data_IF_630262271257
#
_entry.id   IF_630262271257
#
_cell.length_a   1.000
_cell.length_b   1.000
_cell.length_c   1.000
_cell.angle_alpha   90.00
_cell.angle_beta   90.00
_cell.angle_gamma   90.00
#
_symmetry.space_group_name_H-M   'P 1'
#
loop_
_entity.id
_entity.type
_entity.pdbx_description
1 polymer ?
#
# COMPACT_ATOMS: atom_id res chain seq x y z
N UNK A 1 15.09 0.80 3.71
CA UNK A 1 13.86 -0.08 4.52
C UNK A 1 12.62 -0.14 3.69
N UNK A 2 12.37 -1.66 3.37
CA UNK A 2 11.18 -1.48 3.02
C UNK A 2 9.89 -1.56 4.02
N UNK A 3 8.83 -1.21 3.86
CA UNK A 3 7.58 -1.12 4.40
C UNK A 3 6.80 -2.37 4.35
N UNK A 4 6.13 -2.47 5.45
CA UNK A 4 5.11 -3.58 6.19
C UNK A 4 4.12 -3.45 6.79
N UNK A 5 2.87 -3.81 6.52
CA UNK A 5 1.64 -3.29 7.28
C UNK A 5 0.56 -4.60 7.69
N UNK A 6 -0.14 -4.59 8.39
CA UNK A 6 -1.30 -5.67 8.57
C UNK A 6 -2.49 -4.92 8.43
N UNK A 7 -3.81 -5.60 7.98
CA UNK A 7 -4.95 -4.79 8.61
C UNK A 7 -5.31 -5.43 10.03
N UNK A 8 -5.66 -4.45 10.51
CA UNK A 8 -6.25 -4.63 12.28
C UNK A 8 -6.94 -6.18 12.32
N UNK A 9 -7.74 -6.45 11.67
CA UNK A 9 -8.50 -7.45 11.31
C UNK A 9 -7.81 -8.87 10.87
N UNK A 10 -6.81 -8.81 10.15
CA UNK A 10 -5.89 -10.03 9.68
C UNK A 10 -6.52 -10.31 8.07
N UNK A 11 -7.53 -9.32 7.85
CA UNK A 11 -7.81 -10.00 6.58
C UNK A 11 -6.88 -9.60 5.35
N UNK A 12 -5.74 -8.60 5.57
CA UNK A 12 -4.93 -8.71 4.47
C UNK A 12 -3.42 -7.97 5.06
N UNK A 13 -2.78 -8.39 4.48
CA UNK A 13 -1.24 -8.23 4.61
C UNK A 13 -0.63 -6.91 3.56
N UNK A 14 0.09 -5.64 3.75
CA UNK A 14 0.96 -5.26 2.49
C UNK A 14 2.42 -5.37 2.70
N UNK A 15 3.23 -5.18 1.50
CA UNK A 15 4.32 -4.62 1.58
C UNK A 15 4.58 -3.68 0.36
N UNK A 16 5.95 -2.47 0.68
CA UNK A 16 6.03 -1.69 0.22
C UNK A 16 7.43 -2.01 -0.33
N UNK A 17 7.75 -2.18 -1.36
CA UNK A 17 9.09 -2.14 -2.06
C UNK A 17 9.97 -0.53 -2.21
N UNK A 18 11.21 -0.78 -2.82
CA UNK A 18 12.27 0.41 -3.05
C UNK A 18 12.16 0.51 -4.91
N UNK A 19 11.71 -0.42 -5.59
CA UNK A 19 11.46 -0.44 -7.09
C UNK A 19 9.74 0.34 -7.34
N UNK A 20 8.86 0.47 -6.06
CA UNK A 20 7.55 1.07 -6.23
C UNK A 20 6.67 0.04 -6.21
N UNK A 21 6.97 -1.31 -5.93
CA UNK A 21 5.88 -2.03 -5.84
C UNK A 21 5.25 -2.18 -4.62
N UNK A 22 3.97 -2.27 -4.02
CA UNK A 22 3.32 -2.63 -3.27
C UNK A 22 2.37 -3.74 -3.86
N UNK A 23 2.35 -4.70 -2.60
CA UNK A 23 1.95 -6.10 -2.81
C UNK A 23 1.17 -6.23 -1.89
N UNK A 24 -0.22 -6.87 -1.99
CA UNK A 24 -0.99 -6.80 -1.06
C UNK A 24 -1.43 -8.13 -1.01
N UNK A 25 -1.38 -9.09 0.08
CA UNK A 25 -1.89 -10.57 0.66
C UNK A 25 -2.94 -11.20 1.17
N UNK A 26 -3.55 -12.10 0.99
CA UNK A 26 -4.56 -12.87 1.53
C UNK A 26 -3.42 -13.30 2.92
N UNK A 27 -2.82 -13.34 3.71
CA UNK A 27 -2.06 -13.77 4.78
C UNK A 27 -2.54 -15.37 5.56
N UNK A 28 -3.71 -15.44 5.27
CA UNK A 28 -4.10 -17.03 6.04
C UNK A 28 -3.90 -17.75 4.89
N UNK A 29 -3.98 -17.71 3.27
CA UNK A 29 -3.47 -18.86 3.04
C UNK A 29 -2.42 -18.45 1.40
N UNK A 30 -1.50 -17.26 2.12
CA UNK A 30 0.23 -16.53 1.72
C UNK A 30 -0.07 -16.41 0.29
N UNK A 31 -1.63 -15.96 -0.53
CA UNK A 31 -1.88 -15.84 -2.21
C UNK A 31 -1.45 -14.55 -2.13
N UNK A 32 -0.94 -14.03 -2.76
CA UNK A 32 -0.76 -12.58 -3.43
C UNK A 32 -2.49 -12.12 -4.23
N UNK A 33 -2.95 -10.82 -3.82
CA UNK A 33 -4.44 -10.91 -4.30
C UNK A 33 -3.93 -9.65 -5.11
N UNK A 34 -3.32 -8.26 -5.20
CA UNK A 34 -2.85 -7.58 -5.76
C UNK A 34 -1.54 -6.82 -6.10
N UNK A 35 -0.97 -6.06 -7.07
CA UNK A 35 0.16 -6.39 -7.50
C UNK A 35 0.62 -4.92 -7.65
N UNK A 36 0.87 -3.70 -7.06
CA UNK A 36 0.74 -2.77 -7.84
C UNK A 36 2.13 -2.20 -8.03
N UNK A 37 2.52 -1.88 -9.52
CA UNK A 37 3.74 -0.80 -9.50
C UNK A 37 3.44 0.62 -10.09
N UNK A 38 2.89 1.50 -9.62
CA UNK A 38 3.25 3.06 -10.16
C UNK A 38 3.40 3.88 -8.99
N UNK A 39 4.06 3.09 -8.46
CA UNK A 39 5.18 4.42 -7.52
C UNK A 39 6.75 4.40 -7.59
N UNK A 40 7.50 5.41 -7.78
CA UNK A 40 8.67 4.97 -8.21
C UNK A 40 9.69 4.60 -7.12
N UNK A 41 8.91 4.35 -5.81
CA UNK A 41 9.46 3.88 -4.75
C UNK A 41 8.62 3.88 -3.48
N UNK A 42 8.36 3.08 -2.46
CA UNK A 42 7.33 3.01 -1.28
C UNK A 42 8.28 3.52 -0.50
N UNK A 43 7.93 4.78 0.60
CA UNK A 43 8.62 4.80 1.93
C UNK A 43 8.36 4.92 2.78
N UNK A 44 6.62 4.98 2.97
CA UNK A 44 5.99 4.13 4.23
C UNK A 44 4.67 3.53 3.29
N UNK A 45 4.17 2.51 4.33
CA UNK A 45 2.56 1.93 4.21
C UNK A 45 1.85 2.43 5.57
N UNK A 46 0.51 2.79 5.89
CA UNK A 46 -0.19 2.59 6.61
C UNK A 46 -1.56 1.79 6.35
N UNK A 47 -2.08 1.16 7.21
CA UNK A 47 -3.29 0.66 7.28
C UNK A 47 -4.54 1.29 7.98
N UNK A 48 -5.72 1.54 7.48
CA UNK A 48 -6.64 1.77 8.29
C UNK A 48 -6.84 1.49 9.44
N UNK A 49 -7.47 1.60 10.88
CA UNK A 49 -7.68 1.17 12.08
C UNK A 49 -8.72 0.77 11.59
N UNK A 50 -9.92 0.30 11.21
CA UNK A 50 -10.81 -0.25 10.48
C UNK A 50 -10.28 -1.59 9.21
N UNK A 51 -9.35 -1.76 8.99
CA UNK A 51 -8.67 -2.12 7.63
C UNK A 51 -9.10 -2.15 6.31
N UNK A 52 -10.28 -1.01 6.22
CA UNK A 52 -10.93 -0.89 5.10
C UNK A 52 -10.27 0.30 3.86
N UNK A 53 -9.18 0.70 4.44
CA UNK A 53 -7.49 1.00 3.23
C UNK A 53 -6.61 0.88 3.60
N UNK A 54 -5.48 1.39 2.43
CA UNK A 54 -4.45 1.11 2.40
C UNK A 54 -3.54 2.52 2.17
N UNK A 55 -2.69 2.93 2.69
CA UNK A 55 -1.95 3.98 2.60
C UNK A 55 -0.60 4.11 1.75
N UNK A 56 -0.24 3.94 0.69
CA UNK A 56 1.03 4.12 0.60
C UNK A 56 1.85 5.71 0.66
N UNK A 57 2.54 6.30 1.08
CA UNK A 57 3.76 7.14 0.24
C UNK A 57 4.85 6.84 -0.37
N UNK A 58 5.06 8.09 -1.04
CA UNK A 58 6.41 7.45 -2.42
C UNK A 58 7.34 8.53 -2.26
N UNK A 59 8.92 8.15 -3.16
CA UNK A 59 9.44 9.19 -3.65
C UNK A 59 9.07 9.65 -4.94
N UNK A 60 7.75 9.51 -5.49
CA UNK A 60 7.24 9.92 -6.67
C UNK A 60 6.55 11.43 -6.01
N UNK A 61 6.16 11.75 -4.76
CA UNK A 61 6.25 12.60 -4.32
C UNK A 61 4.36 12.17 -3.89
N UNK A 62 3.80 11.68 -4.38
CA UNK A 62 2.44 11.08 -4.21
C UNK A 62 2.15 10.41 -3.20
N UNK A 63 0.94 10.44 -2.83
CA UNK A 63 0.34 9.55 -1.19
C UNK A 63 -0.73 8.77 -2.05
N UNK A 64 -0.91 7.88 -2.36
CA UNK A 64 -1.97 6.54 -2.66
C UNK A 64 -2.98 6.21 -2.12
N UNK A 65 -4.04 5.84 -2.00
CA UNK A 65 -5.02 4.93 -1.00
C UNK A 65 -5.55 4.14 -1.60
N UNK A 66 -5.69 2.81 -1.20
CA UNK A 66 -6.45 1.61 -2.10
C UNK A 66 -7.24 0.89 -0.60
N UNK A 67 -7.93 0.36 -2.10
CA UNK A 67 -9.29 -0.72 -1.13
C UNK A 67 -8.56 -1.79 -1.55
N UNK A 68 -8.25 -2.26 -0.38
CA UNK A 68 -7.37 -3.98 -0.06
C UNK A 68 -8.01 -5.05 -0.32
N UNK A 69 -9.36 -4.44 -0.59
CA UNK A 69 -10.22 -5.73 -0.82
C UNK A 69 -10.49 -6.01 -2.33
N UNK A 70 -10.11 -5.00 -3.21
CA UNK A 70 -10.54 -4.74 -4.58
C UNK A 70 -9.43 -5.01 -5.45
N UNK A 71 -8.53 -3.80 -4.47
CA UNK A 71 -7.24 -3.78 -5.46
C UNK A 71 -7.09 -2.35 -5.82
N UNK A 72 -8.22 -1.72 -5.68
CA UNK A 72 -8.38 -0.31 -6.58
C UNK A 72 -7.96 0.73 -5.74
N UNK A 73 -7.27 1.40 -6.49
CA UNK A 73 -6.72 2.86 -6.61
C UNK A 73 -7.62 4.09 -6.36
N UNK A 74 -7.92 4.41 -5.08
CA UNK A 74 -9.34 4.89 -4.91
C UNK A 74 -8.98 6.68 -5.16
N UNK A 75 -7.17 7.33 -4.52
CA UNK A 75 -7.52 8.41 -4.61
C UNK A 75 -5.75 8.53 -4.77
N UNK A 76 -5.06 9.36 -5.64
CA UNK A 76 -3.85 10.36 -5.19
C UNK A 76 -4.28 11.23 -5.08
N UNK A 77 -3.23 11.58 -3.90
CA UNK A 77 -3.16 13.08 -3.49
C UNK A 77 -1.45 13.61 -3.71
N UNK A 78 -2.29 14.37 -4.25
CA UNK A 78 -0.43 15.59 -4.64
C UNK A 78 -0.54 16.66 -3.88
N UNK A 79 0.67 16.80 -3.05
CA UNK A 79 0.78 17.95 -2.77
C UNK A 79 2.10 18.35 -2.28
N UNK A 80 3.06 17.36 -1.65
CA UNK A 80 4.13 17.19 -1.06
C UNK A 80 5.62 17.58 -2.56
N UNK A 81 6.26 18.67 -1.96
CA UNK A 81 7.02 18.94 -2.77
C UNK A 81 8.68 18.23 -2.82
N UNK A 82 8.69 17.83 -1.90
CA UNK A 82 9.74 16.77 -1.67
C UNK A 82 9.67 15.32 -1.43
N UNK A 83 10.28 14.29 -1.64
CA UNK A 83 9.80 13.26 -0.83
C UNK A 83 10.22 13.18 0.64
#
# INVERSE_FOLDING_TARGET
MGALVTAPDGSWLASGAHDGTVQIWNPTIGTVRHIHTDHKGVSALVAASDGSWLVSSSYDRTVRIWDPATGTLRQTLNGHRSP
#
